data_IF_556552207848
#
_entry.id   IF_556552207848
#
_cell.length_a   1.000
_cell.length_b   1.000
_cell.length_c   1.000
_cell.angle_alpha   90.00
_cell.angle_beta   90.00
_cell.angle_gamma   90.00
#
_symmetry.space_group_name_H-M   'P 1'
#
loop_
_entity.id
_entity.type
_entity.pdbx_description
1 polymer ?
#
# COMPACT_ATOMS: atom_id res chain seq x y z
N UNK A 1 -5.24 -4.20 1.68
CA UNK A 1 -5.30 -4.06 0.77
C UNK A 1 -3.96 -3.50 -0.13
N UNK A 2 -3.61 -4.50 -1.05
CA UNK A 2 -1.83 -4.27 -1.89
C UNK A 2 -2.77 -3.42 -3.18
N UNK A 3 -3.10 -2.24 -3.48
CA UNK A 3 -3.54 -1.52 -4.86
C UNK A 3 -2.51 -1.54 -5.69
N UNK A 4 -2.14 -2.81 -6.46
CA UNK A 4 -0.64 -2.38 -7.05
C UNK A 4 -0.47 -1.67 -8.13
N UNK A 5 -1.68 -1.82 -9.19
CA UNK A 5 -1.29 -0.67 -10.07
C UNK A 5 -1.46 0.86 -9.79
N UNK A 6 -1.85 1.56 -8.76
CA UNK A 6 -1.52 2.62 -8.25
C UNK A 6 -0.53 2.63 -7.43
N UNK A 7 -0.07 2.03 -7.27
CA UNK A 7 1.60 1.89 -6.40
C UNK A 7 1.31 2.08 -5.06
N UNK A 8 0.26 1.91 -4.31
CA UNK A 8 -0.23 2.05 -2.87
C UNK A 8 -1.10 0.90 -2.47
N UNK A 9 -0.70 0.82 -1.14
CA UNK A 9 -0.88 -0.42 0.06
C UNK A 9 -2.52 0.89 0.66
N UNK A 10 -4.18 0.20 0.72
CA UNK A 10 -4.89 0.99 1.45
C UNK A 10 -5.58 -0.16 2.61
N UNK A 11 -5.32 0.83 3.94
CA UNK A 11 -5.97 0.41 5.22
C UNK A 11 -7.13 0.87 5.69
N UNK A 12 -7.98 0.01 5.86
CA UNK A 12 -9.16 0.34 7.10
C UNK A 12 -8.79 0.02 8.21
N UNK A 13 -8.89 0.91 9.11
CA UNK A 13 -9.00 0.31 10.70
C UNK A 13 -10.95 -0.43 11.07
N UNK A 14 -11.36 -0.16 9.86
CA UNK A 14 -12.77 -1.24 10.28
C UNK A 14 -13.02 -1.75 8.67
N UNK A 15 -13.83 -2.47 8.91
CA UNK A 15 -14.60 -3.07 7.57
C UNK A 15 -15.29 -2.38 6.93
N UNK A 16 -15.38 -1.38 5.58
CA UNK A 16 -15.98 -0.80 5.35
C UNK A 16 -17.34 -1.22 5.30
N UNK A 17 -18.92 -0.43 5.84
CA UNK A 17 -20.13 -0.68 5.43
C UNK A 17 -20.70 -0.71 3.73
N UNK A 18 -19.95 0.04 3.65
CA UNK A 18 -20.41 0.41 1.68
C UNK A 18 -18.94 -0.06 1.01
N UNK A 19 -19.12 -0.41 -0.21
CA UNK A 19 -18.34 -0.71 -1.48
C UNK A 19 -17.37 0.57 -2.00
N UNK A 20 -17.84 1.74 -1.74
CA UNK A 20 -17.09 3.13 -1.67
C UNK A 20 -16.78 4.03 -0.57
N UNK A 21 -16.61 3.44 0.55
CA UNK A 21 -16.02 3.96 1.35
C UNK A 21 -14.48 3.94 1.38
N UNK A 22 -13.99 5.50 1.65
CA UNK A 22 -12.38 5.71 1.51
C UNK A 22 -11.60 5.11 2.45
N UNK A 23 -10.58 4.47 2.32
CA UNK A 23 -9.55 4.11 3.59
C UNK A 23 -9.16 4.97 4.42
N UNK A 24 -9.07 4.57 5.60
CA UNK A 24 -8.26 5.71 6.70
C UNK A 24 -6.65 5.85 6.46
N UNK A 25 -6.14 4.63 5.90
CA UNK A 25 -4.55 5.07 5.77
C UNK A 25 -4.37 4.92 3.80
N UNK A 26 -3.43 5.38 3.49
CA UNK A 26 -2.65 5.21 2.81
C UNK A 26 -1.37 4.53 2.25
N UNK A 27 -0.61 4.25 2.33
CA UNK A 27 0.85 4.37 2.28
C UNK A 27 1.38 3.86 0.97
N UNK A 28 2.45 5.12 0.31
CA UNK A 28 3.26 4.62 -1.16
C UNK A 28 3.23 5.93 -1.77
N UNK A 29 1.42 6.49 -1.32
CA UNK A 29 1.54 7.94 -1.71
C UNK A 29 0.65 8.84 -1.35
N UNK A 30 0.83 10.28 -1.65
CA UNK A 30 0.75 11.30 -0.96
C UNK A 30 -1.13 11.89 -1.01
N UNK A 31 -1.63 11.15 -2.02
CA UNK A 31 -2.81 11.41 -2.34
C UNK A 31 -3.66 10.13 -2.92
N UNK A 32 -4.93 10.21 -3.21
CA UNK A 32 -5.73 9.59 -3.27
C UNK A 32 -5.64 9.51 -5.28
N UNK A 33 -5.14 10.35 -6.09
CA UNK A 33 -5.20 10.86 -7.17
C UNK A 33 -4.67 9.44 -8.28
N UNK A 34 -5.43 9.34 -9.10
CA UNK A 34 -5.09 7.88 -9.91
C UNK A 34 -3.56 8.39 -10.26
N UNK A 35 -2.64 7.32 -11.30
CA UNK A 35 -1.96 7.61 -11.84
C UNK A 35 -0.51 8.24 -11.89
N UNK A 36 -0.24 8.67 -9.93
CA UNK A 36 0.65 8.77 -9.25
C UNK A 36 1.91 8.31 -9.79
N UNK A 37 3.80 8.65 -10.35
CA UNK A 37 4.17 7.59 -10.55
C UNK A 37 4.41 6.71 -9.40
N UNK A 38 5.19 5.26 -9.58
CA UNK A 38 5.98 4.80 -8.74
C UNK A 38 7.02 5.54 -8.25
N UNK A 39 7.57 4.85 -6.84
CA UNK A 39 9.08 5.75 -5.89
C UNK A 39 9.37 4.66 -5.31
N UNK A 40 10.29 4.05 -5.65
CA UNK A 40 11.49 3.67 -4.77
C UNK A 40 12.08 3.83 -3.28
N UNK A 41 11.28 4.94 -2.43
CA UNK A 41 11.53 5.56 -1.49
C UNK A 41 11.27 4.92 -0.29
N UNK A 42 11.41 4.92 1.18
CA UNK A 42 10.43 4.26 2.21
C UNK A 42 9.26 5.04 2.17
N UNK A 43 8.48 5.86 1.72
CA UNK A 43 7.39 6.67 1.48
C UNK A 43 6.48 6.36 0.16
N UNK A 44 7.09 5.63 -1.13
CA UNK A 44 6.73 5.31 -2.31
C UNK A 44 6.95 3.64 -2.31
N UNK A 45 6.00 3.01 -2.66
CA UNK A 45 5.94 2.22 -3.21
C UNK A 45 6.14 1.53 -4.95
N UNK A 46 6.16 1.00 -5.21
CA UNK A 46 6.03 0.14 -6.76
C UNK A 46 6.06 -0.88 -6.93
N UNK A 47 4.36 -1.05 -7.68
CA UNK A 47 3.29 -2.49 -7.41
C UNK A 47 3.70 -3.73 -6.11
N UNK A 48 2.99 -3.38 -5.14
CA UNK A 48 3.02 -4.22 -4.07
C UNK A 48 2.06 -5.22 -4.57
N UNK A 49 2.54 -6.07 -4.16
CA UNK A 49 1.98 -7.47 -4.62
C UNK A 49 1.62 -8.41 -3.02
N UNK A 50 2.41 -8.05 -2.52
CA UNK A 50 2.21 -8.81 -0.91
C UNK A 50 2.29 -7.83 0.07
N UNK A 51 0.90 -8.08 1.07
CA UNK A 51 0.35 -7.81 2.28
C UNK A 51 0.71 -8.94 3.32
N UNK A 52 1.11 -8.50 4.37
CA UNK A 52 1.20 -9.64 5.90
C UNK A 52 1.55 -8.60 6.88
N UNK A 53 0.77 -9.03 8.21
CA UNK A 53 1.01 -8.41 9.45
C UNK A 53 1.07 -9.31 10.76
N UNK A 54 2.18 -9.23 11.17
CA UNK A 54 3.15 -10.34 12.34
C UNK A 54 1.79 -9.51 13.83
N UNK A 55 1.30 -8.81 13.94
CA UNK A 55 0.79 -8.14 15.21
C UNK A 55 1.65 -7.28 15.50
N UNK A 56 2.92 -6.15 15.25
CA UNK A 56 3.55 -5.62 15.21
C UNK A 56 4.01 -4.55 14.17
N UNK A 57 3.91 -5.48 13.01
CA UNK A 57 4.85 -4.85 12.11
C UNK A 57 4.21 -4.94 10.81
N UNK A 58 3.75 -4.08 9.69
CA UNK A 58 2.83 -4.65 8.33
C UNK A 58 4.51 -4.62 7.53
N UNK A 59 4.41 -5.52 6.61
CA UNK A 59 5.23 -5.86 5.79
C UNK A 59 4.48 -6.04 4.31
N UNK A 60 4.97 -5.41 3.76
CA UNK A 60 4.74 -5.45 2.18
C UNK A 60 6.03 -5.88 1.33
N UNK A 61 5.49 -6.56 0.25
CA UNK A 61 6.49 -7.40 -0.39
C UNK A 61 6.18 -6.22 -2.28
N UNK A 62 7.04 -6.12 -2.47
CA UNK A 62 7.24 -5.82 -4.20
C UNK A 62 7.22 -6.63 -5.17
N UNK A 63 7.03 -6.81 -6.34
CA UNK A 63 6.96 -7.32 -7.52
C UNK A 63 7.77 -7.40 -8.58
N UNK A 64 6.89 -6.45 -9.69
CA UNK A 64 7.31 -6.62 -11.24
C UNK A 64 8.48 -5.68 -11.20
N UNK A 65 8.37 -4.69 -10.49
CA UNK A 65 9.36 -3.91 -10.68
C UNK A 65 10.56 -3.09 -10.00
N UNK A 66 10.49 -3.84 -8.87
CA UNK A 66 11.44 -3.81 -7.61
C UNK A 66 11.74 -5.07 -6.26
N UNK A 67 12.56 -5.26 -5.94
CA UNK A 67 13.01 -6.47 -5.09
C UNK A 67 13.30 -6.02 -3.35
N UNK A 68 12.24 -4.94 -2.90
CA UNK A 68 12.04 -4.61 -1.98
C UNK A 68 10.77 -5.53 -1.28
N UNK A 69 11.13 -5.92 0.24
CA UNK A 69 10.52 -5.76 1.58
C UNK A 69 10.26 -4.55 2.19
N UNK A 70 9.14 -3.77 2.31
CA UNK A 70 9.20 -3.17 2.91
C UNK A 70 8.19 -3.41 4.76
N UNK A 71 8.97 -3.04 5.79
CA UNK A 71 8.28 -2.82 6.85
C UNK A 71 7.97 -1.29 7.45
N UNK A 72 6.88 -1.70 8.01
CA UNK A 72 6.29 -0.35 8.83
C UNK A 72 5.72 -0.63 9.86
N UNK A 73 5.69 0.17 11.01
CA UNK A 73 5.59 0.32 12.55
C UNK A 73 4.51 0.97 12.63
#
# INVERSE_FOLDING_TARGET
VADTVFNRVLIWEKLPERGDEKPDVVLGQDSFEPDLPPSYTRRGLFWPGAVWFDCHFLWVGEYKFSNRVLRYS
#
